data_IF_175824339733
#
_entry.id   IF_175824339733
#
_cell.length_a   1.000
_cell.length_b   1.000
_cell.length_c   1.000
_cell.angle_alpha   90.00
_cell.angle_beta   90.00
_cell.angle_gamma   90.00
#
_symmetry.space_group_name_H-M   'P 1'
#
loop_
_entity.id
_entity.type
_entity.pdbx_description
1 polymer ?
#
# COMPACT_ATOMS: atom_id res chain seq x y z
N UNK A 1 11.35 -18.45 -22.23
CA UNK A 1 11.03 -19.16 -20.91
C UNK A 1 9.78 -19.53 -20.61
N UNK A 2 9.30 -20.63 -20.25
CA UNK A 2 8.39 -20.82 -19.29
C UNK A 2 7.58 -20.07 -18.35
N UNK A 3 6.74 -19.20 -18.86
CA UNK A 3 5.64 -18.63 -17.37
C UNK A 3 5.13 -19.68 -16.63
N UNK A 4 5.70 -19.71 -15.72
CA UNK A 4 5.22 -20.66 -13.91
C UNK A 4 3.95 -20.23 -13.46
N UNK A 5 2.96 -20.89 -13.31
CA UNK A 5 1.77 -20.44 -12.54
C UNK A 5 2.15 -20.91 -11.05
N UNK A 6 2.53 -19.49 -10.39
CA UNK A 6 2.57 -19.91 -9.16
C UNK A 6 2.35 -18.90 -8.21
N UNK A 7 1.54 -19.32 -7.33
CA UNK A 7 1.19 -18.18 -6.42
C UNK A 7 2.31 -18.47 -5.01
N UNK A 8 2.85 -17.20 -4.38
CA UNK A 8 3.61 -17.15 -3.43
C UNK A 8 2.89 -16.56 -2.54
N UNK A 9 3.36 -17.21 -1.40
CA UNK A 9 2.40 -16.77 -0.29
C UNK A 9 3.46 -16.18 1.12
N UNK A 10 3.67 -14.57 1.45
CA UNK A 10 4.08 -14.00 2.19
C UNK A 10 3.52 -13.95 3.45
N UNK A 11 3.27 -14.69 4.72
CA UNK A 11 2.51 -15.05 5.43
C UNK A 11 2.34 -14.07 6.59
N UNK A 12 3.53 -13.09 6.91
CA UNK A 12 4.02 -12.51 7.73
C UNK A 12 4.48 -11.45 7.35
N UNK A 13 3.85 -10.16 6.21
CA UNK A 13 4.22 -8.80 5.22
C UNK A 13 4.23 -7.98 6.29
N UNK A 14 5.20 -6.90 6.00
CA UNK A 14 5.15 -5.80 6.61
C UNK A 14 5.33 -5.46 7.63
N UNK A 15 5.36 -4.91 8.60
CA UNK A 15 5.40 -4.78 9.69
C UNK A 15 4.44 -5.34 11.10
N UNK A 16 3.87 -5.98 10.30
CA UNK A 16 3.04 -7.06 11.06
C UNK A 16 2.95 -7.85 12.12
N UNK A 17 4.31 -8.75 12.57
CA UNK A 17 4.36 -9.53 13.03
C UNK A 17 5.77 -9.01 13.62
N UNK A 18 6.01 -7.71 14.31
CA UNK A 18 6.88 -6.90 15.16
C UNK A 18 7.65 -7.30 16.04
N UNK A 19 6.66 -8.17 16.88
CA UNK A 19 7.02 -8.98 18.20
C UNK A 19 8.00 -9.58 18.41
N UNK A 20 8.03 -10.28 17.13
CA UNK A 20 9.10 -11.47 16.58
C UNK A 20 10.35 -10.93 16.43
N UNK A 21 10.51 -9.84 16.03
CA UNK A 21 11.84 -9.00 15.75
C UNK A 21 11.87 -8.96 14.03
N UNK A 22 12.64 -8.51 13.50
CA UNK A 22 13.30 -8.10 11.88
C UNK A 22 13.16 -9.26 11.37
N UNK A 23 13.93 -10.49 11.87
CA UNK A 23 13.83 -11.63 10.89
C UNK A 23 12.49 -12.37 10.59
N UNK A 24 11.50 -11.74 11.26
CA UNK A 24 9.58 -12.41 10.88
C UNK A 24 8.71 -11.00 10.06
N UNK A 25 9.42 -9.82 9.88
CA UNK A 25 8.99 -8.96 9.08
C UNK A 25 9.11 -8.86 7.47
N UNK A 26 8.29 -9.24 6.97
CA UNK A 26 8.61 -9.30 5.26
C UNK A 26 8.17 -8.31 4.63
N UNK A 27 9.31 -6.85 5.02
CA UNK A 27 9.14 -5.54 4.39
C UNK A 27 10.26 -5.76 2.84
N UNK A 28 11.24 -6.05 2.91
CA UNK A 28 11.74 -6.02 1.81
C UNK A 28 11.56 -7.15 0.53
N UNK A 29 10.90 -8.18 0.77
CA UNK A 29 10.38 -9.36 -0.15
C UNK A 29 9.98 -8.71 -1.27
N UNK A 30 8.89 -7.74 -1.64
CA UNK A 30 8.85 -6.72 -2.67
C UNK A 30 9.50 -6.12 -3.79
N UNK A 31 10.27 -5.59 -2.98
CA UNK A 31 11.60 -4.96 -3.40
C UNK A 31 12.77 -5.86 -4.13
N UNK A 32 12.83 -7.12 -3.25
CA UNK A 32 13.51 -7.80 -3.66
C UNK A 32 13.11 -8.81 -5.19
N UNK A 33 11.70 -9.31 -5.26
CA UNK A 33 11.16 -9.54 -6.18
C UNK A 33 10.67 -8.81 -7.32
N UNK A 34 10.88 -7.88 -7.29
CA UNK A 34 10.06 -7.31 -8.30
C UNK A 34 10.88 -6.90 -9.66
N UNK A 35 11.71 -7.19 -9.32
CA UNK A 35 12.56 -7.20 -10.62
C UNK A 35 12.34 -8.88 -11.85
N UNK A 36 11.54 -9.49 -11.23
CA UNK A 36 11.44 -10.91 -11.82
C UNK A 36 9.98 -10.29 -12.61
N UNK A 37 10.56 -10.97 -13.99
CA UNK A 37 9.58 -10.29 -14.89
C UNK A 37 8.20 -10.95 -14.96
N UNK A 38 7.35 -10.06 -15.28
CA UNK A 38 5.67 -10.49 -14.76
C UNK A 38 5.33 -10.94 -13.66
N UNK A 39 5.92 -10.60 -12.51
CA UNK A 39 5.60 -11.12 -10.91
C UNK A 39 4.30 -9.88 -10.65
N UNK A 40 3.42 -10.61 -10.28
CA UNK A 40 2.52 -10.01 -9.60
C UNK A 40 2.29 -9.50 -8.46
N UNK A 41 1.92 -8.73 -7.83
CA UNK A 41 2.05 -8.31 -6.63
C UNK A 41 0.66 -7.65 -6.04
N UNK A 42 0.06 -8.80 -4.83
CA UNK A 42 -0.89 -8.83 -4.30
C UNK A 42 -0.87 -8.48 -2.77
N UNK A 43 -1.06 -7.10 -2.01
CA UNK A 43 -0.75 -6.68 -1.18
C UNK A 43 -2.58 -6.90 0.20
N UNK A 44 -2.87 -7.62 0.33
CA UNK A 44 -4.34 -8.01 0.66
C UNK A 44 -4.57 -7.23 2.24
N UNK A 45 -5.47 -6.66 2.39
CA UNK A 45 -6.29 -5.55 3.77
C UNK A 45 -7.12 -6.25 4.62
N UNK A 46 -7.80 -7.22 3.98
CA UNK A 46 -8.65 -8.07 5.21
C UNK A 46 -8.75 -9.31 5.01
N UNK A 47 -9.86 -10.35 5.65
CA UNK A 47 -9.97 -11.26 4.93
C UNK A 47 -11.67 -11.25 3.96
N UNK A 48 -11.87 -10.45 4.06
CA UNK A 48 -12.92 -10.28 2.60
C UNK A 48 -12.16 -10.36 1.17
N UNK A 49 -11.40 -9.43 1.27
CA UNK A 49 -10.59 -9.12 -0.09
C UNK A 49 -9.82 -10.79 -0.06
N UNK A 50 -9.25 -11.28 0.79
CA UNK A 50 -8.40 -12.55 0.40
C UNK A 50 -9.27 -13.25 -0.31
N UNK A 51 -10.51 -13.75 0.37
CA UNK A 51 -11.29 -14.60 -0.31
C UNK A 51 -11.79 -14.01 -1.68
N UNK A 52 -11.73 -12.99 -2.12
CA UNK A 52 -12.20 -12.12 -3.58
C UNK A 52 -10.60 -12.40 -4.10
N UNK A 53 -9.62 -12.45 -3.99
CA UNK A 53 -8.50 -12.60 -4.31
C UNK A 53 -8.20 -14.28 -4.80
N UNK A 54 -8.40 -15.04 -3.60
CA UNK A 54 -8.86 -16.27 -3.80
C UNK A 54 -9.49 -16.83 -4.63
N UNK A 55 -10.46 -16.40 -5.01
CA UNK A 55 -11.82 -16.51 -6.04
C UNK A 55 -11.31 -16.53 -7.95
N UNK A 56 -10.25 -15.02 -7.70
CA UNK A 56 -9.39 -14.84 -8.72
C UNK A 56 -8.49 -15.32 -9.01
N UNK A 57 -8.02 -15.86 -8.59
CA UNK A 57 -6.71 -17.16 -8.58
C UNK A 57 -7.35 -18.42 -9.29
N UNK A 58 -8.49 -18.91 -8.43
CA UNK A 58 -8.66 -20.16 -8.70
C UNK A 58 -10.06 -19.68 -10.34
N UNK A 59 -9.81 -18.76 -10.67
CA UNK A 59 -10.56 -18.65 -12.33
C UNK A 59 -9.50 -18.65 -13.39
N UNK A 60 -8.24 -19.38 -12.90
CA UNK A 60 -7.31 -19.68 -13.84
C UNK A 60 -5.95 -19.46 -14.13
N UNK A 61 -4.87 -19.60 -15.08
CA UNK A 61 -3.52 -19.14 -14.74
C UNK A 61 -3.41 -17.69 -14.52
N UNK A 62 -2.86 -17.26 -13.57
CA UNK A 62 -1.84 -16.27 -13.45
C UNK A 62 -0.91 -15.64 -13.82
N UNK A 63 0.41 -16.63 -13.74
CA UNK A 63 2.15 -16.82 -13.58
C UNK A 63 2.22 -17.00 -12.17
N UNK A 64 2.92 -15.77 -12.25
CA UNK A 64 3.94 -15.78 -11.14
C UNK A 64 3.02 -14.80 -9.85
N UNK A 65 2.71 -15.43 -9.28
CA UNK A 65 1.65 -13.94 -7.93
C UNK A 65 2.85 -14.11 -6.75
N UNK A 66 2.72 -13.23 -6.09
CA UNK A 66 3.57 -13.12 -4.80
C UNK A 66 2.00 -12.32 -4.19
N UNK A 67 1.50 -12.67 -3.33
CA UNK A 67 0.35 -12.95 -1.81
C UNK A 67 0.81 -12.29 -1.21
N UNK A 68 0.80 -11.25 -0.57
CA UNK A 68 1.13 -10.99 0.99
C UNK A 68 -0.02 -10.58 1.81
N UNK A 69 0.06 -11.11 3.09
CA UNK A 69 -0.47 -11.60 4.27
C UNK A 69 -0.15 -11.09 5.36
N UNK A 70 -1.13 -10.10 6.09
CA UNK A 70 -0.52 -10.57 7.13
C UNK A 70 -1.17 -11.24 8.30
N UNK A 71 -0.59 -11.43 9.71
CA UNK A 71 -1.23 -12.51 10.24
C UNK A 71 -1.76 -12.14 11.45
N UNK A 72 -1.96 -10.77 11.71
CA UNK A 72 -2.88 -10.30 12.67
C UNK A 72 -4.37 -10.43 12.16
N UNK A 73 -5.00 -10.48 13.08
CA UNK A 73 -6.39 -10.44 12.84
C UNK A 73 -6.96 -8.65 12.20
N UNK A 74 -7.74 -8.75 11.15
CA UNK A 74 -7.96 -7.14 10.91
C UNK A 74 -9.41 -6.94 10.45
N UNK A 75 -9.70 -6.16 11.05
CA UNK A 75 -11.26 -5.82 11.15
C UNK A 75 -11.81 -6.09 8.96
N UNK A 76 -12.95 -6.44 9.33
CA UNK A 76 -13.77 -6.66 7.46
C UNK A 76 -14.37 -4.96 7.20
N UNK A 77 -13.44 -4.37 6.07
CA UNK A 77 -13.65 -2.81 5.49
C UNK A 77 -14.49 -3.22 4.13
N UNK A 78 -14.21 -4.45 3.66
CA UNK A 78 -15.17 -4.66 2.42
C UNK A 78 -16.32 -5.30 2.72
N UNK A 79 -17.32 -5.03 1.44
CA UNK A 79 -19.09 -6.30 1.60
C UNK A 79 -18.35 -7.76 1.35
N UNK A 80 -19.92 -8.51 1.63
CA UNK A 80 -18.77 -9.93 0.90
C UNK A 80 -19.07 -9.92 -0.93
N UNK A 81 -19.59 -9.03 -1.20
CA UNK A 81 -20.18 -9.02 -2.40
C UNK A 81 -18.38 -8.10 -3.18
N UNK A 82 -17.63 -8.05 -2.56
CA UNK A 82 -16.53 -7.61 -3.31
C UNK A 82 -15.66 -8.91 -3.95
N UNK A 83 -15.63 -7.97 -5.70
CA UNK A 83 -14.99 -8.65 -6.64
C UNK A 83 -13.90 -8.05 -6.22
N UNK A 84 -12.33 -9.11 -6.83
CA UNK A 84 -10.93 -8.43 -7.03
C UNK A 84 -10.67 -8.46 -8.29
N UNK A 85 -10.23 -7.20 -8.88
CA UNK A 85 -9.78 -7.14 -10.21
C UNK A 85 -7.88 -6.86 -10.27
N UNK A 86 -6.66 -7.64 -10.66
CA UNK A 86 -5.39 -6.73 -10.61
C UNK A 86 -5.32 -5.74 -11.13
N UNK A 87 -4.43 -5.04 -10.65
CA UNK A 87 -4.28 -3.77 -11.35
C UNK A 87 -5.63 -2.86 -11.29
N UNK A 88 -6.48 -2.67 -10.02
CA UNK A 88 -7.59 -1.67 -8.76
C UNK A 88 -7.35 -1.25 -8.19
N UNK A 89 -7.12 -0.07 -7.96
CA UNK A 89 -7.17 0.48 -6.26
C UNK A 89 -8.88 0.48 -5.98
N UNK A 90 -9.04 0.67 -4.45
CA UNK A 90 -10.28 0.84 -4.04
C UNK A 90 -10.27 2.44 -3.10
N UNK A 91 -11.03 3.16 -3.72
CA UNK A 91 -11.19 4.74 -2.99
C UNK A 91 -12.23 4.70 -2.03
N UNK A 92 -11.92 5.37 -0.71
CA UNK A 92 -12.45 5.39 0.48
C UNK A 92 -12.58 7.04 0.90
N UNK A 93 -13.71 7.25 0.99
CA UNK A 93 -14.37 8.81 1.34
C UNK A 93 -14.47 9.65 -0.17
N UNK A 94 -14.18 10.69 -0.34
CA UNK A 94 -14.66 11.50 -1.49
C UNK A 94 -13.77 11.63 -2.55
N UNK A 95 -13.71 10.85 -3.57
CA UNK A 95 -12.98 10.68 -4.87
C UNK A 95 -12.75 12.14 -5.40
N UNK A 96 -13.36 13.18 -5.06
CA UNK A 96 -12.58 15.21 -5.62
C UNK A 96 -11.73 14.73 -4.55
N UNK A 97 -11.46 14.68 -3.47
CA UNK A 97 -10.49 15.37 -2.79
C UNK A 97 -9.27 15.70 -3.37
N UNK A 98 -9.01 16.49 -2.49
CA UNK A 98 -7.52 17.23 -3.52
C UNK A 98 -6.68 16.75 -2.74
N UNK A 99 -6.19 15.81 -1.24
CA UNK A 99 -5.27 14.87 -0.75
C UNK A 99 -5.77 13.32 -1.14
N UNK A 100 -5.05 12.68 -1.23
CA UNK A 100 -5.34 11.25 -1.14
C UNK A 100 -3.83 10.65 -0.89
N UNK A 101 -4.55 9.67 0.02
CA UNK A 101 -3.27 8.92 0.78
C UNK A 101 -3.41 7.25 -0.08
N UNK A 102 -2.34 7.04 -0.54
CA UNK A 102 -2.20 5.56 -1.07
C UNK A 102 -1.89 4.83 -0.68
N UNK A 103 -1.84 3.43 -0.02
CA UNK A 103 -1.69 2.30 0.60
C UNK A 103 -2.29 1.25 0.51
N UNK A 104 -1.92 0.15 0.99
CA UNK A 104 -2.11 -1.11 1.01
C UNK A 104 -2.26 -2.26 2.34
N UNK A 105 -2.24 -3.38 1.82
CA UNK A 105 -2.70 -3.98 3.24
C UNK A 105 -2.96 -3.40 4.28
N UNK A 106 -2.35 -3.97 5.66
CA UNK A 106 -2.68 -3.49 6.92
C UNK A 106 -2.82 -1.54 6.80
N UNK A 107 -1.60 -1.00 6.10
CA UNK A 107 -1.62 0.39 6.19
C UNK A 107 -2.80 0.90 5.64
N UNK A 108 -3.99 0.00 5.24
CA UNK A 108 -5.21 0.76 5.31
C UNK A 108 -5.63 0.93 6.18
N UNK A 109 -5.72 0.59 7.24
CA UNK A 109 -6.50 1.17 8.94
C UNK A 109 -5.68 1.91 9.01
N UNK A 110 -4.44 2.78 8.94
CA UNK A 110 -3.94 4.15 9.64
C UNK A 110 -4.31 5.18 8.61
N UNK A 111 -4.21 4.71 7.11
CA UNK A 111 -5.20 5.74 6.39
C UNK A 111 -6.61 6.46 7.11
N UNK A 112 -7.48 4.71 7.24
CA UNK A 112 -8.71 5.54 7.36
C UNK A 112 -8.77 6.04 8.71
N UNK A 113 -8.08 5.93 9.88
CA UNK A 113 -8.06 6.59 11.12
C UNK A 113 -7.64 7.89 10.82
N UNK A 114 -6.50 8.12 9.80
CA UNK A 114 -6.03 9.50 9.28
C UNK A 114 -7.22 10.57 8.78
N UNK A 115 -7.80 9.68 7.94
CA UNK A 115 -8.97 10.28 7.67
C UNK A 115 -9.95 10.67 8.31
N UNK A 116 -10.57 9.49 9.45
CA UNK A 116 -11.74 10.44 10.18
C UNK A 116 -11.16 11.27 11.07
N UNK A 117 -9.83 11.45 11.45
CA UNK A 117 -9.47 12.65 12.25
C UNK A 117 -8.97 13.67 11.59
N UNK A 118 -8.95 13.75 10.26
CA UNK A 118 -8.71 15.13 9.30
C UNK A 118 -10.50 15.66 9.26
N UNK A 119 -11.30 14.67 8.87
CA UNK A 119 -12.72 14.98 8.69
C UNK A 119 -13.14 15.68 10.01
N UNK A 120 -12.77 15.45 11.09
CA UNK A 120 -13.31 15.74 12.59
C UNK A 120 -12.84 17.21 12.72
N UNK A 121 -11.63 17.52 11.91
CA UNK A 121 -10.96 18.99 11.46
C UNK A 121 -11.80 19.60 10.41
N UNK A 122 -12.30 19.05 9.56
CA UNK A 122 -12.81 19.76 8.50
C UNK A 122 -12.12 20.16 7.25
N UNK A 123 -11.12 18.65 7.34
CA UNK A 123 -10.44 18.63 6.19
C UNK A 123 -10.94 17.43 5.83
N UNK A 124 -11.51 17.24 4.04
CA UNK A 124 -12.00 15.97 3.70
C UNK A 124 -10.58 15.67 2.60
N UNK A 125 -10.50 13.98 2.96
CA UNK A 125 -9.11 13.28 2.38
C UNK A 125 -9.73 12.17 1.38
N UNK A 126 -8.99 11.76 0.38
CA UNK A 126 -9.46 10.45 -0.15
C UNK A 126 -8.54 9.27 0.76
N UNK A 127 -8.55 7.63 0.75
CA UNK A 127 -7.85 6.99 1.01
C UNK A 127 -7.99 5.73 -0.12
N UNK A 128 -7.19 5.50 -0.86
CA UNK A 128 -6.93 4.38 -1.90
C UNK A 128 -5.80 3.02 -1.35
N UNK A 129 -6.94 1.83 -1.15
CA UNK A 129 -6.77 1.27 -1.00
C UNK A 129 -5.47 0.32 -2.09
N UNK A 130 -4.98 -0.03 -2.29
CA UNK A 130 -3.80 -0.48 -3.72
C UNK A 130 -3.44 -1.42 -3.33
N UNK A 131 -4.60 -2.83 -3.50
CA UNK A 131 -3.85 -4.20 -3.10
C UNK A 131 -2.55 -4.40 -4.15
N UNK A 132 -3.20 -3.87 -5.89
CA UNK A 132 -1.73 -4.36 -6.36
C UNK A 132 -2.02 -2.63 -7.29
N UNK A 133 -0.95 -2.74 -8.00
CA UNK A 133 -0.54 -1.15 -8.37
C UNK A 133 -1.74 -0.91 -9.27
N UNK A 134 -2.35 0.10 -9.26
CA UNK A 134 -3.38 0.64 -10.13
C UNK A 134 -2.91 1.90 -11.13
N UNK A 135 -1.99 1.28 -11.99
CA UNK A 135 -1.56 2.10 -13.40
C UNK A 135 -2.74 3.64 -13.73
N UNK A 136 -3.79 3.39 -13.96
CA UNK A 136 -5.25 4.03 -14.17
C UNK A 136 -5.47 5.16 -13.73
N UNK A 137 -5.45 4.99 -12.46
CA UNK A 137 -5.82 6.15 -11.24
C UNK A 137 -4.82 6.50 -10.99
N UNK A 138 -3.60 5.71 -10.44
CA UNK A 138 -2.43 6.84 -10.56
C UNK A 138 -1.86 7.44 -11.60
N UNK A 139 -1.95 7.51 -12.81
CA UNK A 139 -2.30 8.68 -13.84
C UNK A 139 -3.06 9.75 -13.61
N UNK A 140 -4.60 9.22 -13.46
CA UNK A 140 -5.05 9.91 -13.48
C UNK A 140 -5.34 11.33 -12.35
N UNK A 141 -4.80 10.50 -10.96
CA UNK A 141 -4.39 11.64 -10.22
C UNK A 141 -3.54 12.46 -9.53
N UNK A 142 -2.26 11.62 -10.71
CA UNK A 142 -1.22 12.88 -11.23
C UNK A 142 -1.48 13.91 -12.21
N UNK A 143 -2.55 13.77 -13.31
CA UNK A 143 -3.17 14.11 -14.21
C UNK A 143 -4.21 15.41 -13.30
N UNK A 144 -5.12 15.37 -12.82
CA UNK A 144 -5.87 16.26 -11.73
C UNK A 144 -4.99 16.79 -10.87
N UNK A 145 -3.65 17.24 -10.74
CA UNK A 145 -3.29 17.84 -9.51
C UNK A 145 -2.98 17.46 -8.37
N UNK A 146 -3.75 16.16 -8.01
CA UNK A 146 -3.40 15.66 -6.59
C UNK A 146 -2.50 16.01 -5.92
N UNK A 147 -2.81 16.26 -4.72
CA UNK A 147 -1.18 15.95 -3.40
C UNK A 147 -1.66 14.47 -2.95
N UNK A 148 -0.42 13.49 -3.17
CA UNK A 148 -0.38 11.88 -2.79
C UNK A 148 0.45 12.06 -1.86
N UNK A 149 -0.04 11.22 -0.82
CA UNK A 149 0.79 10.32 -0.19
C UNK A 149 0.58 9.16 0.00
N UNK A 150 1.82 8.55 -0.41
CA UNK A 150 2.43 7.13 -0.54
C UNK A 150 2.98 6.64 1.03
N UNK A 151 1.82 6.01 1.71
CA UNK A 151 1.86 5.35 3.14
C UNK A 151 1.99 4.15 3.06
N UNK A 152 3.56 3.23 3.18
CA UNK A 152 3.43 2.22 2.94
C UNK A 152 4.31 1.44 3.78
N UNK A 153 4.26 0.00 4.43
CA UNK A 153 4.45 -0.85 5.64
C UNK A 153 5.66 -1.44 5.08
N UNK A 154 6.09 -1.57 3.36
CA UNK A 154 6.98 -1.99 3.15
C UNK A 154 8.58 -1.17 2.53
N UNK A 155 9.02 -0.99 1.64
CA UNK A 155 10.15 -0.51 1.27
C UNK A 155 9.95 0.54 0.29
N UNK A 156 8.44 0.85 -0.32
CA UNK A 156 8.11 1.88 -1.08
C UNK A 156 8.29 1.21 -2.49
N UNK A 157 7.32 0.06 -2.63
CA UNK A 157 6.50 -1.03 -4.17
C UNK A 157 6.02 0.40 -4.91
N UNK A 158 5.19 0.38 -4.04
CA UNK A 158 3.77 1.29 -4.95
C UNK A 158 4.23 2.60 -5.41
N UNK A 159 5.55 3.59 -4.21
CA UNK A 159 6.01 4.67 -5.45
C UNK A 159 7.01 4.37 -6.19
N UNK A 160 7.35 2.87 -6.01
CA UNK A 160 8.65 2.87 -7.08
C UNK A 160 7.70 2.85 -8.43
N UNK A 161 6.38 1.80 -8.62
CA UNK A 161 5.73 1.51 -9.71
C UNK A 161 4.90 2.65 -10.03
N UNK A 162 5.03 3.45 -9.26
CA UNK A 162 4.14 4.82 -10.01
C UNK A 162 5.61 5.99 -10.55
N UNK A 163 6.51 5.69 -10.16
CA UNK A 163 7.96 6.81 -10.83
C UNK A 163 8.08 6.01 -12.30
N UNK A 164 7.87 4.85 -12.60
CA UNK A 164 8.04 3.79 -13.78
C UNK A 164 7.43 3.99 -14.52
N UNK A 165 5.52 4.05 -13.84
CA UNK A 165 4.78 3.95 -15.42
C UNK A 165 4.42 5.56 -15.24
N UNK A 166 4.64 6.88 -14.29
CA UNK A 166 4.65 7.93 -14.73
C UNK A 166 6.00 7.95 -15.76
N UNK A 167 6.78 7.52 -15.89
CA UNK A 167 7.81 7.76 -17.03
C UNK A 167 7.82 7.35 -18.23
N UNK A 168 7.17 6.03 -18.23
CA UNK A 168 6.55 5.14 -18.79
C UNK A 168 5.76 5.90 -20.21
N UNK A 169 4.67 6.60 -19.71
CA UNK A 169 3.37 7.17 -19.87
C UNK A 169 3.50 8.69 -20.67
N UNK A 170 5.37 9.23 -20.15
CA UNK A 170 5.47 10.74 -20.50
C UNK A 170 4.36 11.18 -19.57
N UNK A 171 3.87 10.93 -18.32
CA UNK A 171 3.36 11.75 -17.55
C UNK A 171 3.96 12.17 -16.68
N UNK A 172 3.91 14.20 -17.06
CA UNK A 172 4.56 14.86 -16.09
C UNK A 172 4.20 14.79 -14.25
N UNK A 173 5.03 14.95 -13.41
CA UNK A 173 4.35 14.78 -12.03
C UNK A 173 5.30 16.00 -11.51
N UNK A 174 4.77 15.98 -9.96
CA UNK A 174 5.13 17.53 -9.48
C UNK A 174 5.95 16.99 -8.08
N UNK A 175 7.52 17.08 -7.70
CA UNK A 175 7.94 16.37 -6.49
C UNK A 175 7.54 17.08 -5.09
N UNK A 176 6.62 18.40 -5.56
CA UNK A 176 5.83 18.91 -4.09
C UNK A 176 4.56 18.63 -3.94
N UNK A 177 4.12 17.66 -4.97
CA UNK A 177 3.13 17.09 -4.35
C UNK A 177 2.56 15.98 -4.05
N UNK A 178 4.19 14.97 -4.40
CA UNK A 178 4.05 13.99 -3.75
C UNK A 178 5.25 13.64 -2.41
N UNK A 179 4.28 12.66 -1.93
CA UNK A 179 5.18 12.69 -0.12
C UNK A 179 5.16 11.01 -0.27
N UNK A 180 6.17 10.59 0.29
CA UNK A 180 6.66 9.17 0.37
C UNK A 180 6.69 8.69 2.31
N UNK A 181 6.34 7.83 2.51
CA UNK A 181 6.35 7.18 3.89
C UNK A 181 6.46 5.91 3.40
N UNK A 182 7.58 5.42 4.29
CA UNK A 182 7.63 3.63 4.16
C UNK A 182 9.14 2.94 5.29
N UNK A 183 9.09 2.00 5.43
CA UNK A 183 10.16 1.58 6.48
C UNK A 183 11.66 1.76 5.73
N UNK A 184 11.36 2.75 4.98
CA UNK A 184 12.77 3.46 4.85
C UNK A 184 12.87 4.65 5.47
N UNK A 185 14.40 5.04 5.51
CA UNK A 185 13.77 7.25 5.71
C UNK A 185 13.90 7.71 4.56
N UNK A 186 13.70 9.03 4.67
CA UNK A 186 13.47 10.07 3.88
C UNK A 186 14.78 9.92 2.94
N UNK A 187 16.20 9.55 3.10
CA UNK A 187 17.15 9.64 2.18
C UNK A 187 16.74 8.14 1.84
N UNK A 188 15.57 7.21 2.19
CA UNK A 188 16.20 6.07 1.31
C UNK A 188 16.78 5.18 1.79
N UNK A 189 17.39 5.14 2.96
CA UNK A 189 18.17 4.54 3.46
C UNK A 189 17.04 3.34 4.39
N UNK A 190 17.63 2.29 4.48
CA UNK A 190 16.52 1.00 5.88
C UNK A 190 17.08 1.33 7.32
N UNK A 191 15.35 1.35 7.76
CA UNK A 191 15.93 1.56 8.87
C UNK A 191 15.86 0.45 9.49
N UNK A 192 16.44 0.95 11.37
CA UNK A 192 16.96 -0.41 11.59
C UNK A 192 15.87 -0.34 12.66
N UNK A 193 14.92 -1.80 12.42
CA UNK A 193 13.46 -1.77 12.65
C UNK A 193 14.01 -3.48 13.75
N UNK A 194 13.80 -3.35 15.06
CA UNK A 194 13.96 -3.89 15.95
C UNK A 194 12.62 -4.55 16.48
N UNK A 195 12.12 -5.60 17.11
CA UNK A 195 11.56 -5.94 17.72
C UNK A 195 9.92 -5.10 18.94
N UNK A 196 9.24 -5.11 18.39
CA UNK A 196 8.08 -3.82 19.22
C UNK A 196 7.01 -4.55 18.73
N UNK A 197 5.60 -3.69 19.37
CA UNK A 197 4.23 -3.93 18.49
C UNK A 197 4.29 -3.36 17.41
N UNK A 198 3.00 -3.76 16.80
CA UNK A 198 2.68 -3.11 15.56
C UNK A 198 2.76 -1.05 15.75
N UNK A 199 2.19 -1.04 16.64
CA UNK A 199 1.79 0.57 16.76
C UNK A 199 3.01 1.25 17.09
N UNK A 200 4.26 0.45 17.98
CA UNK A 200 5.43 1.03 17.81
C UNK A 200 6.09 1.09 16.53
N UNK A 201 6.08 0.49 16.01
CA UNK A 201 6.63 0.26 14.54
C UNK A 201 6.00 1.21 13.64
N UNK A 202 4.91 0.87 14.07
CA UNK A 202 4.48 2.11 12.83
C UNK A 202 4.70 3.88 13.35
N UNK A 203 4.81 3.86 14.67
CA UNK A 203 5.06 4.97 15.03
C UNK A 203 6.67 5.23 14.57
N UNK A 204 7.27 4.47 15.06
CA UNK A 204 8.96 4.53 14.10
C UNK A 204 9.50 4.78 12.57
N UNK A 205 8.11 3.92 11.71
CA UNK A 205 8.05 4.41 10.37
C UNK A 205 7.63 6.03 9.70
N UNK A 206 6.88 6.53 10.55
CA UNK A 206 6.09 7.65 10.78
C UNK A 206 4.83 7.21 9.77
N UNK A 207 4.21 6.11 10.12
CA UNK A 207 2.95 5.49 9.34
C UNK A 207 1.94 5.03 10.43
N UNK A 208 1.92 5.70 11.56
CA UNK A 208 0.56 5.53 12.18
C UNK A 208 -0.40 6.76 11.76
N UNK A 209 -2.06 6.49 12.13
CA UNK A 209 -2.49 7.24 11.73
C UNK A 209 -2.62 9.38 11.78
N UNK A 210 -1.86 8.95 13.39
CA UNK A 210 -1.20 10.60 13.60
C UNK A 210 -0.24 11.30 12.97
N UNK A 211 0.95 10.09 12.70
CA UNK A 211 1.75 10.72 11.88
C UNK A 211 1.60 11.11 10.30
N UNK A 212 0.42 10.47 9.51
CA UNK A 212 -0.45 10.62 8.24
C UNK A 212 -0.42 11.85 8.65
N UNK A 213 -1.71 12.36 9.41
CA UNK A 213 -2.28 13.90 9.93
C UNK A 213 -1.19 14.37 9.97
N UNK A 214 -0.33 14.87 11.02
CA UNK A 214 1.03 15.38 10.90
C UNK A 214 1.44 16.02 9.36
N UNK A 215 1.92 14.62 8.47
CA UNK A 215 2.45 14.90 7.19
C UNK A 215 1.11 15.66 6.36
N UNK A 216 0.21 15.17 6.17
CA UNK A 216 -0.77 16.10 5.82
C UNK A 216 -1.10 17.93 6.26
N UNK A 217 -1.08 17.86 7.60
CA UNK A 217 -1.33 19.03 7.97
C UNK A 217 0.06 19.78 7.99
N UNK A 218 0.86 19.79 7.96
CA UNK A 218 2.26 20.24 7.90
C UNK A 218 3.41 20.54 6.84
N UNK A 219 3.15 19.31 6.48
CA UNK A 219 4.09 18.75 5.49
C UNK A 219 3.55 19.04 3.83
N UNK A 220 2.47 18.70 3.70
CA UNK A 220 1.56 18.85 2.51
C UNK A 220 0.64 20.06 2.70
#
# INVERSE_FOLDING_TARGET
>A
GHQLDITLFSTASNIDTGVNGATHMSIDDVTALMQLPHLRVIDVACPRMMVAVMKWIAKGSKGLVLLRLTRAASETIYPESLQFEYGKGYVHGDPHADTVIITSGRGIYEGLNAQKALREQGREIAVVDMPSFDADLAAQLTQQGKRILFAEQNNGFLFASYLDEMYRRGIAWSPEKITTLSTRTRERKARHLHSGTYTQLAKLCGLSAEDLVNTITFEM
#
